data_IF_006174732243
#
_entry.id   IF_006174732243
#
_cell.length_a   1.000
_cell.length_b   1.000
_cell.length_c   1.000
_cell.angle_alpha   90.00
_cell.angle_beta   90.00
_cell.angle_gamma   90.00
#
_symmetry.space_group_name_H-M   'P 1'
#
loop_
_entity.id
_entity.type
_entity.pdbx_description
1 polymer ?
#
# COMPACT_ATOMS: atom_id res chain seq x y z
N UNK A 1 -23.99 5.41 16.71
CA UNK A 1 -23.20 4.42 17.84
C UNK A 1 -21.60 4.35 17.79
N UNK A 2 -21.54 4.05 19.15
CA UNK A 2 -19.97 4.12 19.63
C UNK A 2 -19.18 3.05 20.06
N UNK A 3 -18.23 2.19 19.12
CA UNK A 3 -17.76 0.65 19.60
C UNK A 3 -16.76 1.24 19.77
N UNK A 4 -15.63 0.55 20.62
CA UNK A 4 -14.39 0.56 21.27
C UNK A 4 -13.89 -0.63 21.12
N UNK A 5 -12.82 -1.23 20.19
CA UNK A 5 -12.36 -2.35 20.11
C UNK A 5 -12.84 -3.44 19.73
N UNK A 6 -14.80 -3.81 18.97
CA UNK A 6 -15.37 -4.50 18.75
C UNK A 6 -15.04 -5.91 18.41
N UNK A 7 -14.47 -6.25 17.89
CA UNK A 7 -13.03 -7.45 17.58
C UNK A 7 -12.74 -7.78 18.53
N UNK A 8 -11.67 -7.05 19.15
CA UNK A 8 -10.88 -7.81 20.49
C UNK A 8 -11.24 -8.97 20.82
N UNK A 9 -10.31 -10.09 20.86
CA UNK A 9 -10.42 -11.35 21.72
C UNK A 9 -11.43 -12.09 20.68
N UNK A 10 -12.46 -11.97 19.63
CA UNK A 10 -13.00 -13.06 19.06
C UNK A 10 -12.16 -13.74 18.17
N UNK A 11 -12.85 -14.69 17.53
CA UNK A 11 -12.09 -16.04 16.58
C UNK A 11 -12.28 -15.13 15.33
N UNK A 12 -11.62 -15.31 14.48
CA UNK A 12 -11.65 -15.07 12.78
C UNK A 12 -13.20 -15.21 12.63
N UNK A 13 -14.09 -16.55 13.06
CA UNK A 13 -15.53 -16.03 12.32
C UNK A 13 -16.66 -15.08 13.12
N UNK A 14 -16.23 -15.13 14.58
CA UNK A 14 -17.12 -14.12 14.87
C UNK A 14 -16.34 -12.89 14.77
N UNK A 15 -15.31 -12.66 14.30
CA UNK A 15 -14.88 -10.94 13.35
C UNK A 15 -15.75 -11.00 12.20
N UNK A 16 -15.81 -12.16 11.28
CA UNK A 16 -16.66 -11.41 10.48
C UNK A 16 -18.79 -11.69 10.49
N UNK A 17 -18.77 -11.85 11.47
CA UNK A 17 -20.44 -12.03 12.08
C UNK A 17 -20.74 -10.53 12.66
N UNK A 18 -19.79 -9.48 13.21
CA UNK A 18 -19.66 -8.67 13.82
C UNK A 18 -19.16 -7.76 12.24
N UNK A 19 -18.40 -8.13 11.82
CA UNK A 19 -18.16 -6.93 10.95
C UNK A 19 -19.51 -6.63 9.75
N UNK A 20 -20.11 -7.99 9.42
CA UNK A 20 -21.51 -7.79 8.72
C UNK A 20 -22.05 -6.90 9.37
N UNK A 21 -22.38 -7.45 11.07
CA UNK A 21 -23.64 -6.59 11.73
C UNK A 21 -23.20 -4.86 11.67
N UNK A 22 -21.91 -4.82 11.92
CA UNK A 22 -21.63 -3.36 11.57
C UNK A 22 -22.03 -2.73 10.82
N UNK A 23 -21.64 -3.52 9.58
CA UNK A 23 -22.49 -2.76 8.16
C UNK A 23 -23.60 -2.36 7.94
N UNK A 24 -24.59 -3.61 8.29
CA UNK A 24 -26.04 -3.87 8.57
C UNK A 24 -26.65 -2.59 9.42
N UNK A 25 -25.78 -1.94 10.45
CA UNK A 25 -26.01 -1.10 11.53
C UNK A 25 -25.84 0.40 10.80
N UNK A 26 -24.54 0.33 10.12
CA UNK A 26 -24.22 1.72 9.06
C UNK A 26 -25.16 1.94 8.09
N UNK A 27 -25.70 1.01 7.87
CA UNK A 27 -26.83 1.61 6.43
C UNK A 27 -27.70 2.91 7.16
N UNK A 28 -28.16 2.66 8.23
CA UNK A 28 -29.50 3.40 8.87
C UNK A 28 -28.63 4.76 9.96
N UNK A 29 -27.77 4.00 10.23
CA UNK A 29 -27.14 4.98 11.69
C UNK A 29 -25.49 5.18 11.20
N UNK A 30 -25.29 6.44 12.05
CA UNK A 30 -23.57 6.57 11.83
C UNK A 30 -22.98 6.09 12.95
N UNK A 31 -21.79 5.15 12.51
CA UNK A 31 -20.82 4.18 13.61
C UNK A 31 -19.33 4.85 13.44
N UNK A 32 -19.41 5.09 14.43
CA UNK A 32 -17.80 5.53 15.44
C UNK A 32 -17.19 4.37 16.11
N UNK A 33 -15.87 3.84 15.59
CA UNK A 33 -15.34 2.99 16.17
C UNK A 33 -13.85 3.24 16.50
N UNK A 34 -13.49 2.48 17.49
CA UNK A 34 -11.67 2.68 17.45
C UNK A 34 -11.38 1.27 16.79
N UNK A 35 -9.97 1.07 16.27
CA UNK A 35 -9.45 0.02 16.53
C UNK A 35 -7.78 0.48 16.41
N UNK A 36 -7.00 -0.32 16.75
CA UNK A 36 -5.69 -0.26 16.25
C UNK A 36 -5.32 -1.68 15.11
N UNK A 37 -6.47 -2.33 14.40
CA UNK A 37 -5.95 -3.40 13.69
C UNK A 37 -6.48 -2.62 11.97
N UNK A 38 -5.89 -2.30 11.02
CA UNK A 38 -5.59 -1.47 9.97
C UNK A 38 -6.53 -2.58 8.89
N UNK A 39 -6.81 -3.99 8.87
CA UNK A 39 -7.50 -4.56 8.51
C UNK A 39 -8.54 -4.48 8.41
N UNK A 40 -9.16 -3.74 9.57
CA UNK A 40 -10.43 -3.90 10.34
C UNK A 40 -10.85 -2.75 9.43
N UNK A 41 -10.37 -1.52 9.94
CA UNK A 41 -10.52 -0.20 8.84
C UNK A 41 -11.02 -0.24 7.53
N UNK A 42 -10.00 -1.30 6.98
CA UNK A 42 -10.45 -1.30 5.41
C UNK A 42 -11.54 -2.32 5.24
N UNK A 43 -12.05 -2.80 6.09
CA UNK A 43 -13.20 -4.37 5.66
C UNK A 43 -14.22 -3.35 6.05
N UNK A 44 -14.26 -2.02 7.05
CA UNK A 44 -15.96 -1.42 7.69
C UNK A 44 -15.56 -0.08 7.65
N UNK A 45 -14.98 0.76 7.48
CA UNK A 45 -14.72 2.54 7.56
C UNK A 45 -14.88 2.43 5.86
N UNK A 46 -15.06 4.15 5.79
CA UNK A 46 -15.45 4.55 4.84
C UNK A 46 -14.45 5.96 4.93
N UNK A 47 -14.42 6.68 6.40
CA UNK A 47 -13.97 7.14 6.60
C UNK A 47 -12.60 6.80 7.95
N UNK A 48 -11.93 7.64 7.70
CA UNK A 48 -10.57 7.44 8.90
C UNK A 48 -10.27 8.86 9.68
N UNK A 49 -10.06 8.50 10.78
CA UNK A 49 -9.40 9.62 11.84
C UNK A 49 -8.03 8.71 12.62
N UNK A 50 -7.14 9.31 12.91
CA UNK A 50 -5.76 8.82 12.70
C UNK A 50 -5.30 9.62 13.92
N UNK A 51 -4.65 8.94 15.30
CA UNK A 51 -4.38 9.36 16.34
C UNK A 51 -3.02 8.86 16.92
N UNK A 52 -2.20 9.56 17.52
CA UNK A 52 -0.93 9.28 17.80
C UNK A 52 -0.39 10.31 18.85
N UNK A 53 -0.01 9.81 19.95
CA UNK A 53 0.18 10.82 21.41
C UNK A 53 -0.62 11.61 21.39
N UNK A 54 -2.27 11.70 21.16
CA UNK A 54 -3.19 12.19 21.82
C UNK A 54 -3.36 13.58 20.53
N UNK A 55 -2.82 13.20 19.54
CA UNK A 55 -2.61 14.44 18.16
C UNK A 55 -3.60 13.83 16.82
N UNK A 56 -4.32 14.31 16.61
CA UNK A 56 -5.25 13.75 15.18
C UNK A 56 -4.12 13.93 14.04
N UNK A 57 -3.30 13.26 13.52
CA UNK A 57 -2.37 13.18 12.45
C UNK A 57 -2.73 12.83 11.06
N UNK A 58 -4.25 12.32 10.94
CA UNK A 58 -4.90 12.04 9.52
C UNK A 58 -6.46 12.32 10.19
N UNK A 59 -6.97 12.71 9.12
CA UNK A 59 -8.53 12.68 8.78
C UNK A 59 -8.94 13.09 7.44
N UNK A 60 -9.88 11.96 6.76
CA UNK A 60 -10.51 11.96 5.64
C UNK A 60 -10.69 10.32 5.43
N UNK A 61 -10.98 10.26 4.07
CA UNK A 61 -11.40 9.23 3.44
C UNK A 61 -10.73 8.13 3.37
N UNK A 62 -10.99 6.74 3.72
CA UNK A 62 -10.16 5.72 2.99
C UNK A 62 -9.35 5.87 1.72
N UNK A 63 -9.90 5.83 0.80
CA UNK A 63 -9.59 6.42 -0.78
C UNK A 63 -8.13 7.77 -0.33
N UNK A 64 -8.38 8.80 0.10
CA UNK A 64 -7.32 9.51 0.11
C UNK A 64 -6.24 9.12 1.28
N UNK A 65 -6.38 8.08 2.35
CA UNK A 65 -5.47 7.47 3.24
C UNK A 65 -4.83 6.69 2.31
N UNK A 66 -5.11 5.83 1.64
CA UNK A 66 -4.22 4.91 0.99
C UNK A 66 -3.76 5.51 -0.37
N UNK A 67 -4.24 6.80 -0.92
CA UNK A 67 -3.17 7.72 -1.98
C UNK A 67 -2.65 8.62 -0.83
N UNK A 68 -2.37 8.80 0.09
CA UNK A 68 -1.54 9.81 1.13
C UNK A 68 0.12 9.41 0.99
N UNK A 69 0.69 8.29 0.65
CA UNK A 69 1.62 8.36 -0.17
C UNK A 69 1.75 7.63 -1.26
N UNK A 70 2.28 8.63 -2.21
CA UNK A 70 2.76 8.04 -3.81
C UNK A 70 3.51 6.46 -3.60
N UNK A 71 3.29 5.52 -4.43
CA UNK A 71 4.23 4.56 -4.45
C UNK A 71 5.62 5.08 -5.05
N UNK A 72 6.58 4.61 -4.98
CA UNK A 72 7.64 4.68 -5.06
C UNK A 72 8.34 3.74 -5.86
N UNK A 73 8.10 2.32 -5.87
CA UNK A 73 8.38 1.04 -5.91
C UNK A 73 7.29 0.05 -7.14
N UNK A 74 8.10 -0.50 -7.78
CA UNK A 74 7.19 -1.21 -8.61
C UNK A 74 7.85 -2.90 -8.99
N UNK A 75 7.55 -3.40 -9.02
CA UNK A 75 7.55 -4.99 -9.60
C UNK A 75 7.26 -4.95 -10.83
N UNK A 76 8.62 -5.63 -11.28
CA UNK A 76 8.80 -5.89 -13.19
C UNK A 76 9.28 -7.39 -13.10
N UNK A 77 8.26 -8.25 -13.91
CA UNK A 77 8.46 -9.42 -14.45
C UNK A 77 8.95 -9.88 -15.79
N UNK A 78 10.74 -10.19 -16.09
CA UNK A 78 10.98 -10.39 -17.47
C UNK A 78 11.38 -11.59 -17.99
N UNK A 79 11.79 -11.80 -18.41
CA UNK A 79 11.75 -13.20 -18.82
C UNK A 79 13.44 -13.57 -19.33
N UNK A 80 13.89 -12.24 -20.22
CA UNK A 80 14.86 -12.19 -20.09
C UNK A 80 16.07 -10.81 -19.58
N UNK A 81 15.90 -10.75 -18.09
CA UNK A 81 16.58 -9.69 -17.18
C UNK A 81 17.71 -9.41 -17.53
N UNK A 82 18.03 -8.04 -18.20
CA UNK A 82 19.61 -7.42 -18.33
C UNK A 82 20.58 -7.66 -17.38
N UNK A 83 21.38 -6.88 -17.50
CA UNK A 83 22.27 -6.47 -16.00
C UNK A 83 21.85 -5.19 -15.45
N UNK A 84 21.87 -5.26 -14.49
CA UNK A 84 20.86 -4.21 -13.16
C UNK A 84 21.82 -2.96 -13.83
N UNK A 85 22.84 -3.17 -14.32
CA UNK A 85 23.49 -1.44 -15.12
C UNK A 85 22.63 -0.83 -15.67
N UNK A 86 21.78 -1.87 -16.73
CA UNK A 86 21.25 -1.60 -18.18
C UNK A 86 19.55 -0.99 -17.58
N UNK A 87 19.62 -1.68 -16.09
CA UNK A 87 18.06 -1.18 -15.98
C UNK A 87 17.86 0.06 -14.43
N UNK A 88 19.53 0.17 -13.97
CA UNK A 88 19.69 1.21 -12.94
C UNK A 88 20.02 3.03 -14.28
N UNK A 89 20.20 2.51 -15.35
CA UNK A 89 20.52 3.71 -15.99
C UNK A 89 19.23 4.49 -16.74
N UNK A 90 18.20 3.52 -16.46
CA UNK A 90 16.35 3.95 -17.17
C UNK A 90 16.67 5.66 -16.24
N UNK A 91 16.32 6.47 -16.93
CA UNK A 91 15.75 7.87 -16.15
C UNK A 91 14.24 7.59 -14.97
N UNK A 92 14.54 7.67 -14.00
CA UNK A 92 13.94 7.72 -12.40
C UNK A 92 13.81 6.74 -11.99
N UNK A 93 14.77 5.35 -12.42
CA UNK A 93 14.91 4.41 -11.65
C UNK A 93 16.32 5.24 -10.73
N UNK A 94 15.96 4.65 -9.40
CA UNK A 94 16.90 4.80 -8.54
C UNK A 94 17.68 3.93 -7.49
N UNK A 95 16.77 2.62 -7.73
CA UNK A 95 17.44 1.22 -6.90
C UNK A 95 16.72 0.22 -7.53
N UNK A 96 17.40 -0.99 -7.44
CA UNK A 96 16.96 -1.94 -7.64
C UNK A 96 16.74 -3.54 -7.03
N UNK A 97 16.08 -4.43 -6.61
CA UNK A 97 16.51 -5.94 -5.87
C UNK A 97 16.02 -6.45 -6.44
N UNK A 98 16.74 -7.73 -6.66
CA UNK A 98 15.91 -9.13 -7.24
C UNK A 98 15.31 -9.94 -6.05
N UNK A 99 13.74 -10.10 -6.72
CA UNK A 99 13.33 -11.15 -5.78
C UNK A 99 13.57 -12.61 -6.16
N UNK A 100 13.50 -12.96 -7.29
CA UNK A 100 13.78 -14.19 -7.94
C UNK A 100 14.58 -13.95 -9.29
N UNK A 101 15.24 -14.81 -9.55
CA UNK A 101 15.84 -14.83 -11.01
C UNK A 101 15.11 -13.60 -11.95
N UNK A 102 13.80 -13.84 -12.49
CA UNK A 102 13.01 -13.08 -13.32
C UNK A 102 12.08 -11.92 -12.64
N UNK A 103 12.04 -11.43 -11.60
CA UNK A 103 11.55 -10.68 -11.04
C UNK A 103 12.29 -9.68 -10.22
N UNK A 104 12.05 -8.75 -10.61
CA UNK A 104 12.64 -7.72 -9.60
C UNK A 104 11.81 -6.09 -9.07
N UNK A 105 11.94 -5.63 -7.90
CA UNK A 105 11.48 -4.61 -7.39
C UNK A 105 12.23 -3.39 -7.48
N UNK A 106 11.98 -2.30 -8.52
CA UNK A 106 12.63 -1.05 -8.76
C UNK A 106 11.92 -0.38 -8.03
N UNK A 107 13.17 0.66 -7.29
CA UNK A 107 12.65 1.51 -6.75
C UNK A 107 12.50 2.85 -7.74
N UNK A 108 12.25 3.92 -7.63
CA UNK A 108 11.97 5.19 -8.66
C UNK A 108 11.45 6.46 -8.13
N UNK A 109 12.41 7.48 -8.59
CA UNK A 109 11.91 8.77 -8.47
C UNK A 109 10.47 9.46 -8.71
N UNK A 110 9.77 9.50 -8.08
CA UNK A 110 8.55 10.10 -7.83
C UNK A 110 7.94 10.95 -9.14
N UNK A 111 8.33 10.66 -10.57
CA UNK A 111 7.51 10.99 -11.79
C UNK A 111 7.17 10.68 -12.32
N UNK A 112 5.76 11.08 -12.48
CA UNK A 112 4.69 10.51 -13.45
C UNK A 112 5.25 10.16 -14.70
N UNK A 113 4.63 8.71 -15.44
CA UNK A 113 4.67 7.90 -16.59
C UNK A 113 5.88 7.32 -16.61
N UNK A 114 6.67 6.87 -15.38
CA UNK A 114 7.90 6.24 -14.86
C UNK A 114 7.33 4.62 -15.02
N UNK A 115 6.24 4.44 -15.23
CA UNK A 115 6.34 2.64 -15.76
C UNK A 115 5.87 2.59 -16.68
N UNK A 116 5.53 3.69 -18.40
CA UNK A 116 5.48 4.16 -19.08
C UNK A 116 6.77 3.55 -19.97
N UNK A 117 8.40 4.85 -19.56
CA UNK A 117 9.42 4.31 -19.81
C UNK A 117 9.98 3.12 -19.57
N UNK A 118 9.98 2.72 -18.38
CA UNK A 118 10.50 1.08 -18.00
C UNK A 118 10.01 0.33 -19.08
N UNK A 119 8.91 0.53 -19.07
CA UNK A 119 7.85 -0.67 -20.00
C UNK A 119 8.43 -0.65 -21.95
N UNK A 120 8.41 0.58 -22.16
CA UNK A 120 9.21 1.17 -23.48
C UNK A 120 10.34 0.99 -23.29
N UNK A 121 11.04 0.42 -22.90
CA UNK A 121 12.98 0.75 -22.25
C UNK A 121 12.61 -0.99 -22.61
N UNK A 122 12.12 -1.90 -21.78
CA UNK A 122 11.78 -3.29 -21.68
C UNK A 122 11.50 -3.90 -23.40
N UNK A 123 10.94 -3.25 -23.65
CA UNK A 123 10.06 -3.34 -24.90
C UNK A 123 11.21 -3.45 -26.00
N UNK A 124 12.14 -2.26 -26.21
CA UNK A 124 12.59 -1.78 -26.87
C UNK A 124 14.03 -2.56 -27.26
N UNK A 125 14.39 -3.00 -25.98
CA UNK A 125 15.46 -4.03 -25.77
C UNK A 125 15.47 -5.26 -25.51
N UNK A 126 14.06 -5.90 -25.80
CA UNK A 126 13.89 -7.27 -25.88
C UNK A 126 13.79 -8.29 -24.38
N UNK A 127 13.75 -7.42 -23.83
CA UNK A 127 13.74 -7.72 -22.12
C UNK A 127 12.97 -9.03 -21.62
N UNK A 128 11.66 -8.71 -22.77
CA UNK A 128 10.48 -9.96 -22.60
C UNK A 128 9.93 -9.52 -21.33
N UNK A 129 9.27 -8.08 -21.07
CA UNK A 129 8.57 -7.87 -19.57
C UNK A 129 6.98 -8.27 -20.12
N UNK A 130 6.73 -9.27 -18.99
CA UNK A 130 5.74 -9.95 -18.75
C UNK A 130 4.81 -8.95 -17.94
N UNK A 131 5.07 -8.85 -17.19
CA UNK A 131 4.43 -7.88 -15.98
C UNK A 131 5.03 -6.81 -15.33
N UNK A 132 4.51 -5.81 -14.90
CA UNK A 132 4.63 -4.44 -14.45
C UNK A 132 3.97 -4.43 -13.49
N UNK A 133 3.68 -3.75 -11.88
CA UNK A 133 2.84 -3.53 -10.96
C UNK A 133 3.59 -2.56 -10.08
N UNK A 134 2.67 -1.76 -10.31
CA UNK A 134 2.96 -0.89 -9.03
C UNK A 134 2.53 -1.28 -7.49
N UNK A 135 3.88 -1.47 -6.47
CA UNK A 135 3.58 -1.85 -5.21
C UNK A 135 2.90 -0.63 -4.46
N UNK A 136 1.90 -0.80 -4.07
CA UNK A 136 1.11 -0.38 -2.99
C UNK A 136 1.82 -0.41 -1.77
N UNK A 137 1.72 0.65 -1.71
CA UNK A 137 1.92 0.93 -0.18
C UNK A 137 1.24 0.54 1.19
N UNK A 138 1.69 -0.40 2.16
CA UNK A 138 0.66 -0.94 3.04
C UNK A 138 -0.13 0.31 3.67
N UNK A 139 -0.90 0.14 4.41
CA UNK A 139 -1.69 0.60 5.25
C UNK A 139 -0.36 0.94 6.15
N UNK A 140 0.02 0.21 7.24
CA UNK A 140 0.87 -0.08 8.09
C UNK A 140 1.97 0.86 8.25
N UNK A 141 2.64 0.97 6.54
CA UNK A 141 3.69 1.66 6.41
C UNK A 141 3.26 3.02 5.99
N UNK A 142 2.35 3.58 5.43
CA UNK A 142 1.59 4.63 6.07
C UNK A 142 1.29 5.39 7.44
N UNK A 143 0.80 4.62 8.42
CA UNK A 143 0.72 4.34 9.56
C UNK A 143 2.28 4.67 9.92
N UNK A 144 3.38 4.22 9.62
CA UNK A 144 4.22 4.17 10.44
C UNK A 144 5.06 5.57 9.88
N UNK A 145 4.84 6.11 8.86
CA UNK A 145 4.92 7.38 7.87
C UNK A 145 4.56 8.50 8.81
N UNK A 146 2.94 8.57 9.09
CA UNK A 146 2.13 9.31 10.12
C UNK A 146 3.28 9.62 11.22
N UNK A 147 3.41 8.30 11.88
CA UNK A 147 4.22 8.23 13.41
C UNK A 147 5.72 8.89 13.44
N UNK A 148 6.01 9.51 12.44
CA UNK A 148 7.12 9.69 12.19
C UNK A 148 8.43 8.66 12.30
N UNK A 149 7.70 7.06 12.10
CA UNK A 149 8.63 6.49 12.34
C UNK A 149 9.18 6.08 11.10
N UNK A 150 10.50 5.62 11.05
CA UNK A 150 11.11 5.06 9.97
C UNK A 150 10.60 4.00 9.06
N UNK A 151 10.26 4.07 7.81
CA UNK A 151 9.65 3.09 7.07
C UNK A 151 11.27 1.99 7.08
N UNK A 152 10.48 0.71 7.21
CA UNK A 152 11.24 -0.42 6.54
C UNK A 152 11.84 -0.09 5.61
N UNK A 153 13.04 -0.29 5.19
CA UNK A 153 13.94 -0.47 4.16
C UNK A 153 13.73 -1.99 3.24
N UNK A 154 13.01 -1.44 2.16
CA UNK A 154 12.43 -2.59 1.45
C UNK A 154 13.70 -3.35 0.64
N UNK A 155 14.95 -2.36 0.15
CA UNK A 155 15.99 -2.78 -0.33
C UNK A 155 17.10 -3.24 0.36
#
# INVERSE_FOLDING_TARGET
MVLDEPTNGLDPNQILEIRKLIKEIAVDHAVLLSTHILSEVQAMCDDIKMIEHGHLVFSGTLEEFDNYVKPDTFIVKLDNPPADEDILVIPGVTRLKHLDRNTLRVQFDKRDGITEVVADTCVRHGWGLSEITLERISLEEIFAQLSGKRLIDKF
#
